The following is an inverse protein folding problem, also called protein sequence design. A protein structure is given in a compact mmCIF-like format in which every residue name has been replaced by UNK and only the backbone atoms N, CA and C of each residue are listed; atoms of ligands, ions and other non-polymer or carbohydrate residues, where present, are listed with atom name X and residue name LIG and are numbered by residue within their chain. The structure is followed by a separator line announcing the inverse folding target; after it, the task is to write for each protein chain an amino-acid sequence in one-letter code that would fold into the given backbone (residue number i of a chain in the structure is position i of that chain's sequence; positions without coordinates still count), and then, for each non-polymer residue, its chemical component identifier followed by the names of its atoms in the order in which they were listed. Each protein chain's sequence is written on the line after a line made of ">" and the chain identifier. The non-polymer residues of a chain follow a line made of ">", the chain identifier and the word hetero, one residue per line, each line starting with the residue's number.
data_IF_790152074969
#
_entry.id   IF_790152074969
#
_cell.length_a   1.000
_cell.length_b   1.000
_cell.length_c   1.000
_cell.angle_alpha   90.00
_cell.angle_beta   90.00
_cell.angle_gamma   90.00
#
_symmetry.space_group_name_H-M   'P 1'
#
loop_
_entity.id
_entity.type
_entity.pdbx_description
1 polymer ?
#
# COMPACT_ATOMS: atom_id res chain seq x y z
N UNK A 1 -16.50 -7.86 -26.70
CA UNK A 1 -16.84 -6.37 -25.87
C UNK A 1 -16.56 -7.11 -24.49
N UNK A 2 -16.13 -7.62 -24.04
CA UNK A 2 -15.62 -7.98 -22.68
C UNK A 2 -14.17 -8.36 -22.02
N UNK A 3 -13.47 -8.29 -23.29
CA UNK A 3 -12.15 -8.57 -23.30
C UNK A 3 -10.96 -7.70 -22.64
N UNK A 4 -10.98 -6.44 -22.67
CA UNK A 4 -10.84 -4.98 -22.57
C UNK A 4 -11.20 -5.20 -21.11
N UNK A 5 -12.27 -5.17 -20.41
CA UNK A 5 -12.20 -5.01 -18.87
C UNK A 5 -11.13 -6.33 -18.04
N UNK A 6 -10.88 -7.03 -18.66
CA UNK A 6 -10.31 -8.81 -18.44
C UNK A 6 -8.25 -8.32 -18.37
N UNK A 7 -8.19 -7.38 -19.21
CA UNK A 7 -6.83 -7.36 -19.14
C UNK A 7 -6.34 -6.00 -18.49
N UNK A 8 -7.49 -5.29 -18.27
CA UNK A 8 -6.68 -4.03 -16.98
C UNK A 8 -6.76 -4.46 -15.59
N UNK A 9 -8.05 -5.29 -15.44
CA UNK A 9 -8.07 -6.17 -14.27
C UNK A 9 -6.93 -7.28 -13.16
N UNK A 10 -6.63 -7.93 -14.69
CA UNK A 10 -5.95 -8.65 -14.57
C UNK A 10 -3.90 -8.09 -13.91
N UNK A 11 -3.82 -7.33 -14.28
CA UNK A 11 -2.47 -6.38 -14.46
C UNK A 11 -2.32 -5.77 -12.99
N UNK A 12 -3.68 -4.96 -12.68
CA UNK A 12 -3.48 -4.17 -11.16
C UNK A 12 -3.50 -5.11 -9.96
N UNK A 13 -4.60 -6.27 -10.05
CA UNK A 13 -4.85 -7.57 -9.60
C UNK A 13 -3.93 -8.11 -8.89
N UNK A 14 -3.11 -8.54 -10.45
CA UNK A 14 -1.83 -9.41 -10.13
C UNK A 14 -0.79 -8.65 -9.72
N UNK A 15 -0.34 -7.75 -9.53
CA UNK A 15 0.82 -6.58 -8.58
C UNK A 15 0.32 -6.62 -7.35
N UNK A 16 -0.71 -6.15 -7.27
CA UNK A 16 -0.89 -6.53 -5.90
C UNK A 16 -1.36 -7.88 -4.77
N UNK A 17 -1.50 -8.93 -5.83
CA UNK A 17 -1.04 -10.08 -4.95
C UNK A 17 0.43 -10.47 -4.75
N UNK A 18 0.89 -10.64 -5.89
CA UNK A 18 2.64 -10.83 -5.40
C UNK A 18 3.35 -10.26 -4.32
N UNK A 19 2.81 -9.22 -3.66
CA UNK A 19 3.11 -8.43 -2.53
C UNK A 19 2.60 -9.26 -1.48
N UNK A 20 1.10 -9.49 -1.21
CA UNK A 20 0.40 -10.35 -0.41
C UNK A 20 0.64 -11.67 -0.59
N UNK A 21 1.35 -12.35 -1.23
CA UNK A 21 1.98 -13.81 -1.66
C UNK A 21 3.74 -13.86 -1.02
N UNK A 22 4.37 -12.75 -1.45
CA UNK A 22 5.75 -12.27 -0.43
C UNK A 22 5.33 -11.91 0.88
N UNK A 23 4.79 -11.35 1.29
CA UNK A 23 4.67 -11.08 2.43
C UNK A 23 4.48 -12.37 3.34
N UNK A 24 3.47 -13.50 2.99
CA UNK A 24 2.87 -14.70 3.29
C UNK A 24 3.89 -15.85 3.34
N UNK A 25 4.94 -15.61 1.86
CA UNK A 25 5.86 -16.28 1.78
C UNK A 25 7.29 -15.85 2.98
N UNK A 26 7.11 -14.58 3.14
CA UNK A 26 8.40 -14.47 4.23
C UNK A 26 7.54 -14.84 5.69
N UNK A 27 6.21 -14.58 6.12
CA UNK A 27 5.58 -14.87 7.09
C UNK A 27 6.15 -16.37 7.23
N UNK A 28 6.10 -17.74 6.25
CA UNK A 28 6.67 -19.05 6.40
C UNK A 28 8.08 -19.35 6.62
N UNK A 29 8.58 -17.89 5.55
CA UNK A 29 9.85 -18.76 5.49
C UNK A 29 10.70 -18.44 6.99
N UNK A 30 10.20 -17.02 8.05
CA UNK A 30 10.56 -16.50 8.77
C UNK A 30 9.92 -17.36 10.26
N UNK A 31 8.67 -18.02 9.94
CA UNK A 31 8.20 -18.87 11.06
C UNK A 31 8.82 -20.04 10.67
N UNK A 32 9.13 -20.53 9.86
CA UNK A 32 10.13 -22.09 9.97
C UNK A 32 11.27 -22.03 10.10
N UNK A 33 12.29 -20.52 9.99
CA UNK A 33 13.40 -20.80 10.25
C UNK A 33 14.23 -20.11 11.65
N UNK A 34 12.92 -19.45 12.00
CA UNK A 34 13.52 -18.71 14.06
C UNK A 34 12.64 -18.98 14.45
N UNK A 35 11.04 -19.60 14.27
CA UNK A 35 10.33 -19.94 15.41
C UNK A 35 10.71 -21.42 15.86
N UNK A 36 10.83 -21.95 17.21
CA UNK A 36 10.77 -23.12 17.29
C UNK A 36 9.67 -24.27 17.18
N UNK A 37 10.02 -25.63 16.79
CA UNK A 37 9.25 -26.55 16.26
C UNK A 37 8.26 -26.98 17.45
N UNK A 38 8.37 -26.79 18.93
CA UNK A 38 7.70 -26.79 19.88
C UNK A 38 7.02 -26.17 20.06
N UNK A 39 6.60 -24.55 19.83
CA UNK A 39 6.17 -23.58 20.14
C UNK A 39 4.98 -24.02 18.39
N UNK A 40 5.41 -24.21 17.17
CA UNK A 40 4.31 -24.29 16.21
C UNK A 40 3.31 -25.72 16.44
N UNK A 41 4.06 -26.37 16.92
CA UNK A 41 2.88 -27.52 17.17
C UNK A 41 2.14 -27.37 18.92
N UNK A 42 2.29 -26.79 19.66
CA UNK A 42 1.76 -26.07 20.71
C UNK A 42 2.07 -24.66 21.26
N UNK A 43 1.07 -23.55 20.33
CA UNK A 43 1.16 -21.98 20.57
C UNK A 43 0.85 -21.86 22.05
N UNK A 44 0.23 -22.65 22.88
CA UNK A 44 0.40 -22.03 24.31
C UNK A 44 1.05 -22.22 25.22
N UNK A 45 2.53 -22.66 24.62
CA UNK A 45 3.84 -23.08 25.28
C UNK A 45 4.50 -21.64 24.72
N UNK A 46 3.96 -20.55 23.82
CA UNK A 46 4.54 -19.72 23.18
C UNK A 46 5.33 -18.61 24.25
N UNK A 47 6.66 -18.29 24.42
CA UNK A 47 6.88 -16.75 24.91
C UNK A 47 6.53 -16.26 23.99
N UNK A 48 6.71 -14.94 24.07
CA UNK A 48 6.51 -13.36 23.28
C UNK A 48 7.94 -13.40 22.64
N UNK A 49 8.88 -13.66 22.83
CA UNK A 49 10.32 -13.84 22.21
C UNK A 49 9.77 -14.65 20.95
N UNK A 50 9.20 -15.64 21.15
CA UNK A 50 9.43 -16.84 20.28
C UNK A 50 8.09 -16.18 19.23
N UNK A 51 7.14 -15.35 19.31
CA UNK A 51 6.39 -14.92 18.72
C UNK A 51 6.89 -13.85 17.92
N UNK A 52 8.23 -12.80 18.28
CA UNK A 52 8.54 -11.92 18.30
C UNK A 52 9.20 -11.74 16.15
N UNK A 53 9.86 -13.03 15.78
CA UNK A 53 9.70 -13.19 14.39
C UNK A 53 8.85 -12.68 13.46
N UNK A 54 7.88 -13.14 14.02
CA UNK A 54 6.06 -13.10 13.00
C UNK A 54 5.91 -11.85 13.50
N UNK A 55 5.57 -11.48 14.79
CA UNK A 55 5.46 -10.50 14.64
C UNK A 55 5.89 -8.81 14.06
N UNK A 56 7.06 -9.09 13.96
CA UNK A 56 8.07 -8.52 13.28
C UNK A 56 7.39 -8.40 11.85
N UNK A 57 7.40 -9.43 11.18
CA UNK A 57 7.11 -9.71 10.11
C UNK A 57 5.82 -9.20 9.84
N UNK A 58 4.93 -9.22 10.53
CA UNK A 58 2.78 -9.15 10.50
C UNK A 58 3.51 -7.35 10.79
N UNK A 59 4.39 -6.68 11.64
CA UNK A 59 4.12 -5.31 11.92
C UNK A 59 4.91 -4.38 10.59
N UNK A 60 5.84 -4.80 9.78
CA UNK A 60 6.31 -4.52 8.71
C UNK A 60 5.39 -4.48 7.37
N UNK A 61 4.47 -5.53 7.29
CA UNK A 61 3.49 -5.70 6.52
C UNK A 61 2.42 -4.89 6.67
N UNK A 62 1.98 -4.33 7.64
CA UNK A 62 0.79 -3.59 7.90
C UNK A 62 1.51 -2.15 7.52
N UNK A 63 2.61 -2.01 8.12
CA UNK A 63 3.77 -0.76 7.61
C UNK A 63 3.38 -0.40 6.07
N UNK A 64 4.15 -0.96 5.33
CA UNK A 64 3.92 -1.23 4.02
C UNK A 64 2.56 -1.11 3.61
N UNK A 65 1.38 -1.69 3.89
CA UNK A 65 0.14 -1.20 3.55
C UNK A 65 -0.45 -0.21 3.63
N UNK A 66 0.18 0.55 5.16
CA UNK A 66 -0.47 1.69 5.33
C UNK A 66 0.31 2.82 4.51
N UNK A 67 1.79 2.71 4.11
CA UNK A 67 2.46 3.96 3.20
C UNK A 67 1.76 3.37 1.91
N UNK A 68 1.50 2.45 1.43
CA UNK A 68 0.96 2.41 0.41
C UNK A 68 -0.48 3.25 -0.01
N UNK A 69 -1.33 2.75 0.93
CA UNK A 69 -2.91 3.41 1.19
C UNK A 69 -2.41 5.12 1.45
N UNK A 70 -1.55 5.71 1.88
CA UNK A 70 -1.38 6.55 2.05
C UNK A 70 -0.69 7.48 0.44
N UNK A 71 0.30 6.95 0.03
CA UNK A 71 0.84 7.21 -1.39
C UNK A 71 -0.09 7.18 -2.20
N UNK A 72 -1.52 6.17 -2.36
CA UNK A 72 -2.23 5.93 -2.96
C UNK A 72 -3.37 7.16 -2.77
N UNK A 73 -3.60 7.65 -1.86
CA UNK A 73 -5.10 8.51 -1.16
C UNK A 73 -4.19 9.85 -2.01
N UNK A 74 -2.98 9.66 -2.16
CA UNK A 74 -2.68 11.47 -2.46
C UNK A 74 -2.30 11.62 -3.42
N UNK A 75 -2.31 10.15 -4.34
CA UNK A 75 -2.19 9.79 -5.56
C UNK A 75 -3.81 10.64 -6.71
N UNK A 76 -5.05 10.09 -5.66
CA UNK A 76 -6.25 10.75 -6.13
C UNK A 76 -6.59 11.93 -5.66
N UNK A 77 -5.61 12.38 -4.55
CA UNK A 77 -6.17 13.75 -4.22
C UNK A 77 -5.58 14.82 -5.39
N UNK A 78 -4.24 14.62 -6.03
CA UNK A 78 -3.61 15.60 -7.01
C UNK A 78 -4.49 14.98 -7.77
N UNK A 79 -5.14 13.91 -8.19
CA UNK A 79 -5.68 13.36 -9.72
C UNK A 79 -7.37 14.54 -9.53
N UNK A 80 -7.86 14.39 -8.45
CA UNK A 80 -8.99 15.13 -8.18
C UNK A 80 -8.59 17.00 -8.09
N UNK A 81 -7.30 17.37 -8.51
CA UNK A 81 -6.62 18.41 -7.93
C UNK A 81 -7.30 18.93 -6.93
N UNK A 82 -7.58 18.52 -5.64
CA UNK A 82 -7.40 18.88 -4.44
C UNK A 82 -6.07 19.36 -3.84
N UNK A 83 -4.98 18.50 -4.15
CA UNK A 83 -3.48 18.80 -3.79
C UNK A 83 -3.05 19.37 -4.82
N UNK A 84 -1.72 20.32 -5.03
CA UNK A 84 -0.75 20.58 -6.01
C UNK A 84 0.15 19.59 -6.14
N UNK A 85 0.28 18.90 -7.07
CA UNK A 85 1.33 18.00 -7.40
C UNK A 85 2.74 17.95 -7.12
N UNK A 86 3.08 19.42 -6.95
CA UNK A 86 4.50 20.26 -6.88
C UNK A 86 4.91 20.07 -5.13
N UNK A 87 3.65 21.47 -4.31
CA UNK A 87 4.18 21.59 -3.50
C UNK A 87 3.16 20.70 -2.70
N UNK A 88 1.94 20.02 -2.92
CA UNK A 88 1.28 19.17 -1.99
C UNK A 88 0.56 19.92 -1.31
N UNK A 89 0.27 21.01 -1.50
CA UNK A 89 -0.84 22.00 -0.27
C UNK A 89 -1.72 21.59 -1.04
N UNK A 90 -3.00 21.66 -0.06
CA UNK A 90 -4.38 22.24 -0.59
C UNK A 90 -4.75 23.31 -1.57
N UNK A 91 -5.29 22.86 -2.74
CA UNK A 91 -5.81 23.60 -4.00
C UNK A 91 -7.31 23.95 -3.71
N UNK A 92 -7.66 25.46 -4.22
CA UNK A 92 -8.99 25.71 -4.61
C UNK A 92 -9.43 25.22 -5.91
N UNK A 93 -11.12 24.49 -5.94
CA UNK A 93 -11.35 24.35 -7.26
C UNK A 93 -11.05 25.29 -8.80
N UNK A 94 -11.00 24.79 -9.54
CA UNK A 94 -10.73 25.52 -10.80
C UNK A 94 -9.72 26.33 -11.35
N UNK A 95 -8.62 26.71 -10.49
CA UNK A 95 -7.54 27.15 -10.02
C UNK A 95 -6.63 26.88 -11.44
N UNK A 96 -5.86 27.48 -12.44
CA UNK A 96 -5.00 26.97 -13.72
C UNK A 96 -3.55 26.90 -13.03
N UNK A 97 -3.00 27.66 -11.89
CA UNK A 97 -2.15 28.16 -11.17
C UNK A 97 -2.00 27.12 -9.53
N UNK A 98 -1.09 26.84 -9.16
CA UNK A 98 -1.24 26.72 -7.94
C UNK A 98 -1.09 28.02 -6.68
N UNK A 99 -1.62 28.81 -6.06
CA UNK A 99 -1.42 30.22 -5.15
C UNK A 99 -0.11 29.88 -4.54
N UNK A 100 0.34 28.80 -4.14
CA UNK A 100 1.66 28.34 -3.26
C UNK A 100 2.93 28.46 -4.18
N UNK A 101 3.00 27.89 -5.17
CA UNK A 101 4.08 27.66 -5.48
C UNK A 101 4.01 28.16 -7.48
N UNK A 102 3.05 28.92 -7.64
CA UNK A 102 3.01 29.38 -9.36
C UNK A 102 3.07 27.59 -10.29
N UNK A 103 3.29 26.64 -9.72
CA UNK A 103 3.17 25.51 -10.73
C UNK A 103 1.81 25.44 -11.41
N UNK A 104 1.82 25.14 -12.40
CA UNK A 104 0.47 24.86 -12.99
C UNK A 104 -0.54 23.58 -12.34
N UNK A 105 -1.59 23.84 -12.22
CA UNK A 105 -2.62 22.88 -11.90
C UNK A 105 -2.76 21.94 -13.32
N UNK A 106 -3.50 20.51 -13.12
CA UNK A 106 -4.13 20.06 -14.42
C UNK A 106 -5.50 20.08 -13.84
N UNK A 107 -5.63 20.50 -15.32
CA UNK A 107 -7.25 21.23 -15.43
C UNK A 107 -7.99 20.14 -15.04
N UNK A 108 -8.91 20.11 -14.21
CA UNK A 108 -10.73 19.10 -13.65
C UNK A 108 -10.72 18.76 -15.50
N UNK A 109 -10.42 17.70 -15.97
CA UNK A 109 -11.59 17.52 -17.26
C UNK A 109 -13.47 17.60 -16.93
N UNK A 110 -13.63 18.79 -17.48
CA UNK A 110 -15.01 18.78 -17.24
C UNK A 110 -16.07 17.79 -17.67
N UNK A 111 -16.92 17.05 -17.11
CA UNK A 111 -17.55 15.98 -17.42
C UNK A 111 -19.17 16.83 -18.09
#
# INVERSE_FOLDING_TARGET
>A
MLGLFITGLGQIYLRRWLRALGWLALAFLVGGLFVPESVLMDPMQASFWDAAPLLAVGAVSVLDAYVLARQHNRRIEIQEATLCASCHRELEDDVSFCPWCATETPTKADE
#
